data_IF_934501852085
#
_entry.id   IF_934501852085
#
_cell.length_a   1.000
_cell.length_b   1.000
_cell.length_c   1.000
_cell.angle_alpha   90.00
_cell.angle_beta   90.00
_cell.angle_gamma   90.00
#
_symmetry.space_group_name_H-M   'P 1'
#
loop_
_entity.id
_entity.type
_entity.pdbx_description
1 polymer ?
#
# COMPACT_ATOMS: atom_id res chain seq x y z
N UNK A 1 1.05 6.65 5.03
CA UNK A 1 0.63 7.10 3.50
C UNK A 1 -0.58 7.58 3.91
N UNK A 2 -0.30 8.94 3.29
CA UNK A 2 -1.62 9.78 3.55
C UNK A 2 -2.79 9.19 3.09
N UNK A 3 -3.11 8.76 4.08
CA UNK A 3 -5.09 8.02 3.67
C UNK A 3 -6.22 8.70 4.78
N UNK A 4 -6.70 9.90 4.31
CA UNK A 4 -7.60 10.65 4.25
C UNK A 4 -8.84 10.07 4.26
N UNK A 5 -9.22 9.77 3.72
CA UNK A 5 -10.50 8.53 3.55
C UNK A 5 -10.80 7.34 3.08
N UNK A 6 -11.88 6.42 2.78
CA UNK A 6 -11.69 5.11 2.12
C UNK A 6 -11.39 4.74 1.01
N UNK A 7 -11.65 5.62 0.14
CA UNK A 7 -11.00 6.07 -1.19
C UNK A 7 -9.52 5.90 -1.76
N UNK A 8 -8.83 6.32 -0.83
CA UNK A 8 -7.55 6.49 -0.73
C UNK A 8 -7.09 4.97 -0.14
N UNK A 9 -7.55 4.35 0.73
CA UNK A 9 -7.31 2.80 1.29
C UNK A 9 -7.59 1.82 -0.10
N UNK A 10 -8.72 2.12 -1.23
CA UNK A 10 -9.23 1.36 -1.81
C UNK A 10 -7.94 1.63 -3.00
N UNK A 11 -7.74 2.63 -3.30
CA UNK A 11 -6.54 3.25 -4.39
C UNK A 11 -5.25 2.36 -3.83
N UNK A 12 -4.74 2.32 -2.21
CA UNK A 12 -3.54 1.61 -2.36
C UNK A 12 -3.75 0.32 -2.51
N UNK A 13 -5.42 -0.41 -2.04
CA UNK A 13 -5.28 -1.92 -2.51
C UNK A 13 -5.50 -2.17 -4.09
N UNK A 14 -6.02 -1.22 -4.62
CA UNK A 14 -5.98 -1.76 -6.62
C UNK A 14 -4.69 -1.55 -6.95
N UNK A 15 -3.76 -0.43 -6.49
CA UNK A 15 -1.93 -0.74 -7.09
C UNK A 15 -1.78 -2.06 -6.57
N UNK A 16 -1.38 -2.28 -5.30
CA UNK A 16 -0.77 -3.55 -4.90
C UNK A 16 -1.29 -4.76 -5.46
N UNK A 17 -2.72 -5.03 -5.65
CA UNK A 17 -3.12 -6.15 -6.51
C UNK A 17 -2.94 -6.43 -7.68
N UNK A 18 -2.26 -5.50 -8.80
CA UNK A 18 -1.36 -5.71 -9.76
C UNK A 18 -0.15 -6.21 -9.71
N UNK A 19 0.18 -6.90 -8.02
CA UNK A 19 1.76 -7.39 -8.22
C UNK A 19 1.14 -8.90 -8.43
N UNK A 20 -0.34 -9.65 -8.28
CA UNK A 20 -0.62 -10.51 -8.36
C UNK A 20 -0.29 -11.24 -6.81
N UNK A 21 0.20 -12.63 -7.25
CA UNK A 21 0.80 -13.39 -6.42
C UNK A 21 1.93 -13.04 -5.35
N UNK A 22 2.42 -12.19 -5.75
CA UNK A 22 3.77 -10.88 -5.09
C UNK A 22 3.10 -10.94 -3.16
N UNK A 23 1.73 -10.64 -3.50
CA UNK A 23 0.84 -10.11 -2.21
C UNK A 23 0.09 -10.86 -1.49
N UNK A 24 0.72 -11.45 -0.43
CA UNK A 24 0.04 -12.27 0.51
C UNK A 24 -1.34 -11.87 1.55
N UNK A 25 -1.09 -10.41 1.86
CA UNK A 25 -2.45 -10.03 2.67
C UNK A 25 -1.93 -8.18 2.39
N UNK A 26 -3.07 -7.20 2.40
CA UNK A 26 -3.00 -6.23 2.27
C UNK A 26 -3.78 -5.22 3.62
N UNK A 27 -3.72 -5.07 4.51
CA UNK A 27 -4.32 -4.28 5.67
C UNK A 27 -4.03 -3.00 5.63
N UNK A 28 -5.23 -2.25 5.80
CA UNK A 28 -5.28 -0.50 5.30
C UNK A 28 -5.94 -0.25 6.55
N UNK A 29 -5.12 0.76 7.62
CA UNK A 29 -6.26 1.72 8.72
C UNK A 29 -6.33 3.21 8.10
N UNK A 30 -7.09 3.77 8.25
CA UNK A 30 -7.36 4.98 7.61
C UNK A 30 -7.25 5.83 8.50
N UNK A 31 -7.69 5.15 9.92
CA UNK A 31 -7.74 6.13 11.03
C UNK A 31 -6.50 6.48 11.64
N UNK A 32 -4.96 5.79 11.41
CA UNK A 32 -3.67 5.86 11.42
C UNK A 32 -3.09 5.72 10.66
N UNK A 33 -3.35 5.76 9.27
CA UNK A 33 -2.84 6.69 8.39
C UNK A 33 -1.70 4.98 7.50
N UNK A 34 -1.92 3.82 8.22
CA UNK A 34 -1.00 2.79 7.80
C UNK A 34 -1.54 1.97 6.99
N UNK A 35 -0.65 1.57 5.99
CA UNK A 35 -1.00 0.12 5.20
C UNK A 35 0.26 -0.93 5.32
N UNK A 36 -0.50 -2.26 5.86
CA UNK A 36 0.66 -2.89 6.31
C UNK A 36 0.36 -4.32 5.32
N UNK A 37 1.22 -4.26 4.73
CA UNK A 37 1.33 -5.23 3.55
C UNK A 37 2.13 -6.40 3.73
N UNK A 38 1.88 -7.84 3.58
CA UNK A 38 2.93 -9.22 3.55
C UNK A 38 2.86 -9.43 2.51
N UNK A 39 4.52 -9.58 1.85
CA UNK A 39 4.51 -10.14 0.48
C UNK A 39 5.60 -10.97 0.35
N UNK A 40 6.18 -11.59 -0.38
CA UNK A 40 7.44 -12.24 -1.27
C UNK A 40 8.50 -10.87 -1.70
N UNK A 41 7.85 -10.31 -2.36
CA UNK A 41 8.27 -9.08 -3.09
C UNK A 41 9.67 -8.44 -2.16
N UNK A 42 10.52 -7.67 -2.86
CA UNK A 42 11.28 -6.64 -2.67
C UNK A 42 10.28 -5.23 -1.99
N UNK A 43 10.87 -4.55 -0.67
CA UNK A 43 10.23 -3.32 0.00
C UNK A 43 9.99 -2.44 -1.16
N UNK A 44 11.55 -2.38 -1.81
CA UNK A 44 11.19 -1.00 -3.21
C UNK A 44 10.20 -1.45 -4.39
N UNK A 45 9.78 -2.83 -4.82
CA UNK A 45 8.77 -2.99 -5.71
C UNK A 45 7.47 -2.95 -5.14
N UNK A 46 7.24 -2.80 -3.58
CA UNK A 46 5.95 -2.39 -2.76
C UNK A 46 5.61 -0.80 -2.99
N UNK A 47 6.79 -0.18 -2.90
CA UNK A 47 6.95 1.34 -2.30
C UNK A 47 7.20 2.07 -3.96
N UNK A 48 7.25 1.60 -5.09
CA UNK A 48 7.10 2.01 -5.91
C UNK A 48 5.54 1.74 -6.84
N UNK A 49 5.31 0.81 -6.48
CA UNK A 49 4.03 0.53 -6.81
C UNK A 49 2.90 1.24 -5.37
N UNK A 50 2.98 1.57 -4.59
CA UNK A 50 2.20 2.52 -3.54
C UNK A 50 2.58 3.85 -4.27
N UNK A 51 3.54 4.29 -4.79
CA UNK A 51 3.97 5.64 -5.10
C UNK A 51 2.60 6.17 -6.23
N UNK A 52 2.46 4.95 -7.70
CA UNK A 52 1.39 5.31 -8.21
C UNK A 52 -0.17 5.69 -7.74
N UNK A 53 -0.23 5.71 -6.39
CA UNK A 53 -1.36 6.32 -6.21
C UNK A 53 -1.16 8.08 -5.87
N UNK A 54 0.03 8.46 -6.25
CA UNK A 54 0.20 10.16 -6.58
C UNK A 54 0.26 10.75 -4.88
N UNK A 55 0.00 9.65 -3.75
CA UNK A 55 0.45 10.00 -2.42
C UNK A 55 1.78 9.88 -2.22
N UNK A 56 2.52 10.54 -0.57
CA UNK A 56 3.39 10.57 -0.05
C UNK A 56 3.25 9.11 0.78
N UNK A 57 4.68 8.21 0.62
CA UNK A 57 4.43 7.10 1.30
C UNK A 57 6.21 7.17 2.09
N UNK A 58 6.16 6.52 3.19
CA UNK A 58 7.08 6.40 3.79
C UNK A 58 7.03 5.09 4.70
N UNK A 59 7.98 4.51 4.68
CA UNK A 59 8.66 3.05 5.32
C UNK A 59 8.14 3.06 6.87
N UNK A 60 7.88 2.54 7.26
CA UNK A 60 7.78 2.56 9.14
C UNK A 60 8.04 1.49 9.24
N UNK A 61 9.19 1.09 9.81
CA UNK A 61 10.19 -0.04 10.56
C UNK A 61 10.25 -0.52 12.03
#
# INVERSE_FOLDING_TARGET
MEMTCEGCANAAKRVLSKLGEGILSVNTDVKNQLVTVESTLDEDVILETLKKTTKPVVPVH
#
